data_IF_326633342893
#
_entry.id   IF_326633342893
#
_cell.length_a   1.000
_cell.length_b   1.000
_cell.length_c   1.000
_cell.angle_alpha   90.00
_cell.angle_beta   90.00
_cell.angle_gamma   90.00
#
_symmetry.space_group_name_H-M   'P 1'
#
loop_
_entity.id
_entity.type
_entity.pdbx_description
1 polymer ?
#
# COMPACT_ATOMS: atom_id res chain seq x y z
N UNK A 1 -61.78 65.04 65.49
CA UNK A 1 -60.17 65.93 64.33
C UNK A 1 -60.03 64.52 64.40
N UNK A 2 -59.74 63.82 62.99
CA UNK A 2 -58.74 62.51 62.77
C UNK A 2 -59.17 62.12 61.58
N UNK A 3 -58.38 62.57 60.55
CA UNK A 3 -57.90 62.35 59.47
C UNK A 3 -58.04 61.20 58.55
N UNK A 4 -58.43 60.60 57.87
CA UNK A 4 -58.05 59.50 57.04
C UNK A 4 -57.00 59.55 55.96
N UNK A 5 -56.51 58.79 55.85
CA UNK A 5 -55.48 58.83 54.42
C UNK A 5 -55.66 57.46 53.80
N UNK A 6 -56.03 57.85 52.67
CA UNK A 6 -56.38 56.28 51.44
C UNK A 6 -55.13 55.99 51.01
N UNK A 7 -54.31 55.53 50.64
CA UNK A 7 -53.37 54.42 50.20
C UNK A 7 -53.71 54.06 49.06
N UNK A 8 -53.84 54.26 47.47
CA UNK A 8 -54.21 53.39 46.42
C UNK A 8 -52.43 52.60 45.98
N UNK A 9 -53.20 50.99 46.07
CA UNK A 9 -52.01 50.33 45.82
C UNK A 9 -52.17 50.49 44.20
N UNK A 10 -50.86 50.76 43.66
CA UNK A 10 -50.64 50.50 42.49
C UNK A 10 -50.13 49.06 41.69
N UNK A 11 -50.99 48.15 41.22
CA UNK A 11 -50.82 46.78 41.01
C UNK A 11 -49.47 47.07 39.72
N UNK A 12 -48.62 46.38 39.66
CA UNK A 12 -47.59 46.35 38.65
C UNK A 12 -47.75 44.95 37.91
N UNK A 13 -48.40 45.00 36.71
CA UNK A 13 -48.10 43.64 36.04
C UNK A 13 -47.07 43.95 35.46
N UNK A 14 -45.59 42.62 35.53
CA UNK A 14 -44.68 42.20 34.67
C UNK A 14 -45.23 41.32 33.54
N UNK A 15 -45.10 41.71 32.74
CA UNK A 15 -45.43 40.58 31.77
C UNK A 15 -44.29 39.90 31.39
N UNK A 16 -43.97 38.75 31.77
CA UNK A 16 -42.94 37.95 31.29
C UNK A 16 -42.84 37.13 30.03
N UNK A 17 -42.40 37.90 28.76
CA UNK A 17 -41.62 37.17 27.53
C UNK A 17 -41.34 36.40 27.58
N UNK A 18 -41.71 35.39 27.72
CA UNK A 18 -41.22 33.80 28.16
C UNK A 18 -40.74 33.76 26.14
N UNK A 19 -39.18 33.62 26.38
CA UNK A 19 -38.43 33.21 24.59
C UNK A 19 -38.69 32.00 24.28
N UNK A 20 -39.17 31.70 23.30
CA UNK A 20 -39.23 30.34 22.80
C UNK A 20 -38.48 29.65 22.98
N UNK A 21 -38.53 28.29 23.07
CA UNK A 21 -37.77 27.05 23.13
C UNK A 21 -37.16 27.10 22.32
N UNK A 22 -35.47 26.83 22.41
CA UNK A 22 -34.68 26.35 21.24
C UNK A 22 -34.96 24.93 20.44
N UNK A 23 -34.87 25.29 18.72
CA UNK A 23 -35.38 24.07 18.23
C UNK A 23 -34.48 22.80 18.23
N UNK A 24 -35.15 22.01 18.36
CA UNK A 24 -34.62 20.61 18.60
C UNK A 24 -33.59 20.24 17.95
N UNK A 25 -32.62 19.66 18.03
CA UNK A 25 -31.59 19.23 17.56
C UNK A 25 -31.86 18.07 16.45
N UNK A 26 -31.52 18.51 15.10
CA UNK A 26 -31.57 16.91 14.27
C UNK A 26 -31.24 16.01 14.64
N UNK A 27 -32.18 14.92 14.04
CA UNK A 27 -31.82 13.35 14.48
C UNK A 27 -30.49 12.71 14.49
N UNK A 28 -29.36 12.24 15.01
CA UNK A 28 -28.38 11.77 15.10
C UNK A 28 -28.34 10.62 13.46
N UNK A 29 -27.78 11.12 12.63
CA UNK A 29 -27.49 10.36 11.66
C UNK A 29 -27.32 9.29 11.73
N UNK A 30 -27.52 8.07 11.44
CA UNK A 30 -27.60 6.72 11.15
C UNK A 30 -26.04 6.46 10.73
N UNK A 31 -25.29 5.60 11.81
CA UNK A 31 -23.63 5.05 10.95
C UNK A 31 -24.22 4.62 9.93
N UNK A 32 -23.42 4.74 8.66
CA UNK A 32 -23.57 3.86 7.80
C UNK A 32 -23.12 2.73 7.81
N UNK A 33 -23.78 1.88 7.04
CA UNK A 33 -23.28 0.25 7.47
C UNK A 33 -21.99 -0.02 6.76
N UNK A 34 -21.05 -0.79 7.39
CA UNK A 34 -19.76 -1.05 6.79
C UNK A 34 -19.94 -1.14 5.60
N UNK A 35 -18.70 -1.19 5.08
CA UNK A 35 -18.21 -1.41 3.24
C UNK A 35 -18.64 -2.74 3.22
N UNK A 36 -19.04 -3.15 2.13
CA UNK A 36 -18.95 -5.15 1.38
C UNK A 36 -18.04 -5.11 1.83
N UNK A 37 -17.14 -6.38 2.65
CA UNK A 37 -16.32 -7.00 1.84
C UNK A 37 -15.67 -6.96 0.53
N UNK A 38 -14.15 -6.64 0.13
CA UNK A 38 -14.10 -6.66 -1.73
C UNK A 38 -13.98 -8.20 -1.93
N UNK A 39 -14.88 -8.54 -2.51
CA UNK A 39 -14.80 -9.62 -3.98
C UNK A 39 -13.52 -10.25 -3.79
N UNK A 40 -13.24 -11.42 -2.78
CA UNK A 40 -12.42 -12.58 -3.64
C UNK A 40 -12.01 -12.11 -4.73
N UNK A 41 -10.71 -12.14 -5.02
CA UNK A 41 -9.78 -12.35 -6.48
C UNK A 41 -10.60 -13.44 -7.45
N UNK A 42 -11.11 -12.96 -8.54
CA UNK A 42 -10.97 -14.23 -9.32
C UNK A 42 -9.97 -15.37 -9.60
N UNK A 43 -10.04 -16.79 -9.49
CA UNK A 43 -8.86 -17.40 -10.34
C UNK A 43 -8.18 -17.08 -11.44
N UNK A 44 -7.29 -16.87 -11.60
CA UNK A 44 -5.97 -16.32 -12.64
C UNK A 44 -6.13 -17.43 -13.83
N UNK A 45 -6.59 -17.50 -14.90
CA UNK A 45 -6.69 -18.31 -16.19
C UNK A 45 -5.95 -17.58 -16.83
N UNK A 46 -5.89 -18.87 -18.24
CA UNK A 46 -4.99 -18.66 -19.49
C UNK A 46 -3.61 -17.89 -19.29
N UNK A 47 -3.05 -17.55 -20.26
CA UNK A 47 -1.46 -16.97 -20.24
C UNK A 47 -1.42 -15.54 -19.44
N UNK A 48 -0.65 -15.60 -18.59
CA UNK A 48 -0.22 -14.63 -17.45
C UNK A 48 0.01 -13.60 -18.48
N UNK A 49 0.20 -13.39 -19.15
CA UNK A 49 0.32 -11.95 -19.79
C UNK A 49 -0.88 -11.01 -20.17
N UNK A 50 -2.22 -11.92 -19.81
CA UNK A 50 -3.17 -11.34 -20.12
C UNK A 50 -3.90 -11.08 -18.95
N UNK A 51 -3.14 -11.64 -17.33
CA UNK A 51 -3.85 -11.44 -16.13
C UNK A 51 -3.55 -9.86 -15.73
N UNK A 52 -4.56 -9.43 -15.02
CA UNK A 52 -4.71 -7.98 -14.30
C UNK A 52 -3.72 -7.99 -13.93
N UNK A 53 -3.15 -6.15 -14.14
CA UNK A 53 -2.12 -5.73 -12.89
C UNK A 53 -2.40 -5.96 -11.88
N UNK A 54 -1.39 -6.00 -11.06
CA UNK A 54 -1.11 -6.12 -9.31
C UNK A 54 -1.59 -4.56 -9.40
N UNK A 55 -2.80 -4.05 -8.22
CA UNK A 55 -2.58 -2.64 -8.20
C UNK A 55 -1.51 -2.68 -7.20
N UNK A 56 -1.26 -1.23 -7.54
CA UNK A 56 0.17 -0.25 -7.01
C UNK A 56 0.74 0.76 -7.79
N UNK A 57 1.73 1.46 -7.44
CA UNK A 57 2.75 2.37 -7.82
C UNK A 57 4.08 1.81 -8.09
N UNK A 58 5.15 2.45 -8.57
CA UNK A 58 6.61 2.30 -8.80
C UNK A 58 6.75 3.66 -8.29
N UNK A 59 7.48 3.62 -6.88
CA UNK A 59 8.38 4.80 -6.67
C UNK A 59 10.05 4.28 -6.24
N UNK A 60 10.74 5.45 -7.10
CA UNK A 60 12.53 5.40 -6.97
C UNK A 60 12.98 6.58 -5.77
N UNK A 61 13.54 5.82 -4.98
CA UNK A 61 14.54 6.74 -4.33
C UNK A 61 16.29 6.06 -4.37
N UNK A 62 17.06 7.03 -4.29
CA UNK A 62 18.35 7.10 -4.60
C UNK A 62 19.25 7.42 -3.00
N UNK A 63 20.12 6.65 -2.43
CA UNK A 63 21.41 7.35 -0.91
C UNK A 63 22.36 6.83 -1.61
N UNK A 64 23.97 7.53 -0.55
CA UNK A 64 25.13 6.66 -0.66
C UNK A 64 25.17 5.41 -0.80
N UNK A 65 24.03 4.50 -0.13
CA UNK A 65 24.34 2.95 -0.31
C UNK A 65 23.65 2.04 -1.35
N UNK A 66 23.52 2.97 -2.18
CA UNK A 66 22.48 2.86 -3.76
C UNK A 66 20.95 3.44 -4.10
N UNK A 67 20.22 1.99 -4.43
CA UNK A 67 19.29 2.68 -5.19
C UNK A 67 17.90 2.10 -4.90
N UNK A 68 16.54 2.14 -4.67
CA UNK A 68 15.36 1.38 -4.78
C UNK A 68 14.37 1.56 -5.50
N UNK A 69 13.82 0.67 -6.24
CA UNK A 69 12.28 0.91 -6.51
C UNK A 69 11.46 -0.11 -5.89
N UNK A 70 10.35 0.64 -5.43
CA UNK A 70 8.92 -0.67 -4.45
C UNK A 70 7.82 -0.12 -5.62
N UNK A 71 7.24 -0.93 -5.45
CA UNK A 71 5.97 -1.54 -5.98
C UNK A 71 5.15 -1.31 -5.52
N UNK A 72 3.86 -0.88 -5.38
CA UNK A 72 2.57 -1.06 -4.08
C UNK A 72 2.04 0.05 -3.50
N UNK A 73 1.84 0.29 -2.14
CA UNK A 73 1.85 1.37 -1.59
C UNK A 73 2.89 1.33 -0.95
N UNK A 74 2.72 3.17 -0.67
CA UNK A 74 3.81 3.64 0.08
C UNK A 74 3.98 2.94 1.70
N UNK A 75 3.04 2.63 2.80
CA UNK A 75 3.18 2.09 3.75
C UNK A 75 3.55 0.55 3.56
N UNK A 76 3.70 -0.45 2.46
CA UNK A 76 3.64 -1.36 2.44
C UNK A 76 3.89 -2.24 1.03
N UNK A 77 5.28 -1.58 0.27
CA UNK A 77 5.55 -2.42 -1.06
C UNK A 77 5.70 -3.67 -1.02
N UNK A 78 5.01 -3.93 -1.87
CA UNK A 78 4.50 -5.58 -2.12
C UNK A 78 5.81 -6.13 -3.15
N UNK A 79 6.38 -5.50 -3.73
CA UNK A 79 7.81 -6.00 -4.67
C UNK A 79 8.97 -4.57 -4.38
N UNK A 80 10.12 -5.42 -4.37
CA UNK A 80 11.04 -4.49 -4.56
C UNK A 80 12.24 -4.28 -5.49
N UNK A 81 12.88 -3.55 -6.04
CA UNK A 81 14.57 -4.09 -6.88
C UNK A 81 15.46 -2.66 -6.15
N UNK A 82 15.99 -3.71 -5.39
CA UNK A 82 17.32 -3.03 -4.65
C UNK A 82 19.19 -3.05 -5.11
N UNK A 83 19.65 -1.99 -5.27
CA UNK A 83 21.30 -1.92 -5.77
C UNK A 83 21.72 -1.56 -4.50
N UNK A 84 22.61 -2.50 -3.69
CA UNK A 84 23.56 -2.74 -2.72
C UNK A 84 24.83 -2.03 -3.54
N UNK A 85 25.09 -1.11 -3.71
CA UNK A 85 26.51 -1.06 -4.20
C UNK A 85 28.02 -1.42 -3.22
N UNK A 86 27.83 -1.43 -2.41
CA UNK A 86 29.11 -2.26 -1.67
C UNK A 86 29.03 -3.55 -1.58
N UNK A 87 28.06 -4.64 -2.29
CA UNK A 87 27.74 -5.69 -2.21
C UNK A 87 28.22 -5.81 -3.62
N UNK A 88 27.41 -4.59 -4.50
CA UNK A 88 27.69 -5.10 -5.80
C UNK A 88 26.40 -6.04 -6.23
N UNK A 89 25.17 -5.79 -5.41
CA UNK A 89 24.54 -6.65 -5.80
C UNK A 89 23.17 -6.32 -6.06
N UNK A 90 22.01 -6.91 -7.07
CA UNK A 90 20.87 -6.93 -6.98
C UNK A 90 19.50 -7.50 -5.95
N UNK A 91 18.99 -7.06 -5.16
CA UNK A 91 18.12 -7.22 -4.32
C UNK A 91 16.28 -7.59 -4.99
N UNK A 92 16.18 -8.59 -5.29
CA UNK A 92 14.44 -8.35 -5.68
C UNK A 92 13.78 -9.05 -4.28
N UNK A 93 13.27 -7.87 -4.00
CA UNK A 93 12.24 -8.46 -2.46
C UNK A 93 10.58 -8.43 -2.43
N UNK A 94 10.36 -9.25 -2.05
CA UNK A 94 8.74 -9.73 -1.74
C UNK A 94 8.35 -9.57 -1.00
N UNK A 95 7.30 -8.95 -0.60
CA UNK A 95 6.56 -9.22 0.97
C UNK A 95 6.91 -10.32 1.46
N UNK A 96 6.47 -10.95 2.62
CA UNK A 96 6.85 -12.32 3.43
C UNK A 96 7.93 -12.50 3.79
N UNK A 97 7.69 -14.00 4.55
CA UNK A 97 9.00 -14.74 5.08
C UNK A 97 8.82 -15.74 5.40
N UNK A 98 10.05 -16.28 5.11
CA UNK A 98 10.32 -17.68 5.36
C UNK A 98 10.30 -18.39 6.98
N UNK A 99 9.71 -19.35 7.16
CA UNK A 99 10.08 -19.69 8.46
C UNK A 99 11.21 -20.77 8.68
N UNK A 100 11.48 -20.92 10.09
CA UNK A 100 13.14 -21.37 10.08
C UNK A 100 13.18 -22.90 9.78
N UNK A 101 14.41 -23.05 8.64
CA UNK A 101 14.56 -24.60 7.96
C UNK A 101 13.55 -24.60 6.67
N UNK A 102 12.74 -23.52 6.03
CA UNK A 102 12.29 -23.64 5.06
C UNK A 102 12.90 -23.04 4.15
N UNK A 103 13.14 -23.23 2.79
CA UNK A 103 13.62 -23.25 1.57
C UNK A 103 12.34 -22.96 0.83
N UNK A 104 12.02 -21.58 -0.15
CA UNK A 104 11.04 -20.88 -0.93
C UNK A 104 12.15 -20.60 -2.29
N UNK A 105 11.53 -20.40 -3.41
CA UNK A 105 12.20 -20.04 -4.56
C UNK A 105 11.12 -18.66 -4.72
N UNK A 106 11.66 -17.63 -5.57
CA UNK A 106 11.30 -16.54 -6.57
C UNK A 106 11.12 -17.18 -8.01
N UNK A 107 10.31 -16.94 -8.77
CA UNK A 107 10.40 -17.06 -10.26
C UNK A 107 9.70 -15.99 -10.71
N UNK A 108 10.57 -15.12 -11.82
CA UNK A 108 10.38 -14.12 -12.73
C UNK A 108 9.99 -14.32 -14.03
N UNK A 109 8.69 -14.30 -14.30
CA UNK A 109 8.43 -14.05 -16.00
C UNK A 109 8.67 -13.28 -16.38
N UNK A 110 9.31 -13.11 -17.54
CA UNK A 110 9.34 -11.60 -17.88
C UNK A 110 8.73 -12.47 -20.19
N UNK A 111 8.27 -11.21 -20.96
CA UNK A 111 8.12 -11.95 -22.12
C UNK A 111 9.52 -12.45 -23.28
N UNK A 112 10.66 -12.23 -22.66
CA UNK A 112 11.84 -13.16 -23.44
C UNK A 112 12.34 -14.33 -22.28
N UNK A 113 11.64 -14.04 -21.16
CA UNK A 113 12.12 -15.39 -20.54
C UNK A 113 11.89 -15.66 -19.29
N UNK A 114 12.72 -16.63 -18.29
CA UNK A 114 12.33 -17.09 -17.15
C UNK A 114 13.08 -17.34 -16.09
N UNK A 115 13.44 -16.92 -15.25
CA UNK A 115 14.15 -17.38 -14.27
C UNK A 115 14.09 -17.53 -12.77
N UNK A 116 13.86 -18.76 -12.41
CA UNK A 116 14.36 -18.73 -10.68
C UNK A 116 15.40 -18.83 -9.55
N UNK A 117 15.14 -18.14 -8.52
CA UNK A 117 16.11 -17.85 -7.74
C UNK A 117 15.59 -18.27 -6.33
N UNK A 118 16.35 -19.04 -5.34
CA UNK A 118 16.62 -19.02 -3.93
C UNK A 118 16.46 -17.78 -3.16
N UNK A 119 15.61 -17.83 -2.29
CA UNK A 119 14.76 -16.85 -1.45
C UNK A 119 15.76 -17.38 -0.07
N UNK A 120 15.85 -15.98 0.56
CA UNK A 120 16.47 -16.19 2.00
C UNK A 120 15.22 -14.56 2.36
N UNK A 121 15.33 -15.21 4.16
CA UNK A 121 14.83 -13.33 4.97
C UNK A 121 15.57 -12.64 4.75
N UNK A 122 15.20 -10.82 4.43
CA UNK A 122 15.98 -10.08 4.05
C UNK A 122 16.34 -9.97 5.27
N UNK A 123 18.04 -9.54 5.79
CA UNK A 123 18.39 -9.14 6.61
C UNK A 123 18.43 -6.99 6.61
N UNK A 124 18.09 -7.09 5.65
CA UNK A 124 17.93 -4.92 5.65
C UNK A 124 16.98 -4.74 6.09
N UNK A 125 15.77 -5.81 5.86
CA UNK A 125 14.25 -5.26 6.15
C UNK A 125 13.29 -6.42 6.50
N UNK A 126 13.20 -6.42 7.69
CA UNK A 126 11.97 -7.88 8.08
C UNK A 126 10.91 -7.76 7.99
N UNK A 127 9.95 -8.60 7.36
CA UNK A 127 9.29 -8.76 6.64
C UNK A 127 9.21 -9.28 5.37
N UNK A 128 10.34 -9.02 4.88
CA UNK A 128 10.40 -9.30 3.23
C UNK A 128 11.30 -10.50 3.11
N UNK A 129 11.45 -10.97 2.02
CA UNK A 129 11.82 -12.42 1.25
C UNK A 129 12.93 -11.71 -0.02
N UNK A 130 14.44 -12.07 -0.06
CA UNK A 130 14.53 -11.85 -1.02
C UNK A 130 15.76 -12.59 -1.67
N UNK A 131 15.70 -12.35 -3.37
CA UNK A 131 16.55 -13.24 -3.94
C UNK A 131 17.48 -12.29 -4.32
N UNK A 132 19.31 -12.85 -4.24
CA UNK A 132 19.65 -11.75 -4.87
C UNK A 132 20.69 -12.22 -5.90
N UNK A 133 20.89 -11.05 -6.85
CA UNK A 133 21.38 -11.33 -8.28
C UNK A 133 22.88 -10.56 -8.55
N UNK A 134 23.76 -10.92 -9.30
CA UNK A 134 24.60 -10.50 -9.88
C UNK A 134 24.51 -8.91 -10.78
N UNK A 135 24.61 -7.76 -10.58
CA UNK A 135 23.94 -6.79 -11.85
C UNK A 135 24.11 -6.77 -13.14
N UNK A 136 24.56 -8.01 -13.32
CA UNK A 136 24.88 -8.41 -14.76
C UNK A 136 23.93 -9.79 -15.18
N UNK A 137 22.64 -9.95 -14.35
CA UNK A 137 22.10 -11.25 -14.77
C UNK A 137 21.08 -10.81 -15.73
N UNK A 138 20.93 -11.66 -16.45
CA UNK A 138 20.31 -11.53 -17.79
C UNK A 138 18.72 -11.07 -17.51
N UNK A 139 18.24 -11.83 -16.53
CA UNK A 139 16.72 -11.74 -16.30
C UNK A 139 16.26 -10.43 -15.83
N UNK A 140 17.47 -9.70 -15.79
CA UNK A 140 17.03 -7.95 -15.10
C UNK A 140 17.04 -7.58 -16.46
N UNK A 141 17.89 -7.60 -17.45
CA UNK A 141 17.34 -7.15 -18.84
C UNK A 141 15.66 -7.36 -19.38
N UNK A 142 15.29 -8.75 -19.17
CA UNK A 142 14.12 -9.41 -19.44
C UNK A 142 13.06 -8.99 -19.28
N UNK A 143 13.12 -8.28 -17.73
CA UNK A 143 12.30 -7.65 -17.23
C UNK A 143 11.93 -5.83 -17.41
N UNK A 144 13.01 -5.75 -17.90
CA UNK A 144 13.00 -3.87 -18.03
C UNK A 144 12.44 -4.32 -19.42
N UNK A 145 12.96 -4.70 -20.23
CA UNK A 145 11.95 -4.75 -21.93
C UNK A 145 10.62 -5.52 -21.98
N UNK A 146 10.63 -5.81 -20.93
CA UNK A 146 9.24 -6.91 -20.76
C UNK A 146 8.48 -5.76 -21.27
N UNK A 147 7.20 -6.82 -22.43
CA UNK A 147 6.16 -5.85 -23.00
C UNK A 147 5.02 -5.54 -21.99
N UNK A 148 5.28 -4.42 -21.24
CA UNK A 148 4.24 -3.61 -20.57
C UNK A 148 4.70 -4.29 -19.57
N UNK A 149 4.37 -5.47 -18.83
CA UNK A 149 4.78 -6.30 -17.85
C UNK A 149 5.56 -7.77 -17.12
N UNK A 150 5.38 -7.87 -15.84
CA UNK A 150 6.17 -9.36 -15.79
C UNK A 150 5.81 -9.84 -14.77
N UNK A 151 5.99 -11.23 -14.48
CA UNK A 151 4.99 -12.01 -13.16
C UNK A 151 6.23 -12.12 -12.21
N UNK A 152 5.67 -12.12 -11.05
CA UNK A 152 6.55 -12.52 -10.00
C UNK A 152 5.96 -13.99 -9.44
N UNK A 153 6.19 -14.76 -8.97
CA UNK A 153 6.01 -15.78 -8.13
C UNK A 153 6.68 -16.20 -7.17
N UNK A 154 6.47 -16.22 -5.95
CA UNK A 154 6.72 -16.76 -4.59
C UNK A 154 6.41 -17.71 -4.13
N UNK A 155 7.29 -19.13 -4.42
CA UNK A 155 6.59 -20.24 -3.41
C UNK A 155 5.88 -20.08 -1.84
N UNK A 156 4.61 -20.61 -1.68
CA UNK A 156 4.25 -20.35 -0.77
C UNK A 156 3.27 -19.16 -0.50
N UNK A 157 3.42 -17.99 -1.50
CA UNK A 157 2.61 -16.91 -1.53
C UNK A 157 1.26 -16.98 -1.99
N UNK A 158 0.34 -16.43 -1.55
CA UNK A 158 -1.14 -16.77 -1.89
C UNK A 158 -1.52 -16.06 -3.38
N UNK A 159 -0.85 -15.16 -3.74
CA UNK A 159 -1.17 -14.82 -5.28
C UNK A 159 0.33 -14.77 -5.92
N UNK A 160 0.65 -15.01 -7.15
CA UNK A 160 1.85 -14.07 -8.18
C UNK A 160 1.63 -12.55 -8.17
N UNK A 161 2.18 -11.80 -8.65
CA UNK A 161 1.96 -10.76 -8.71
C UNK A 161 2.51 -10.08 -10.26
N UNK A 162 1.64 -9.34 -10.47
CA UNK A 162 1.48 -8.86 -12.30
C UNK A 162 1.96 -7.61 -12.30
N UNK A 163 3.62 -7.06 -12.30
CA UNK A 163 4.06 -5.91 -12.38
C UNK A 163 4.47 -5.28 -13.77
N UNK A 164 4.14 -4.04 -13.66
CA UNK A 164 4.24 -3.21 -14.99
C UNK A 164 5.45 -3.02 -15.35
N UNK A 165 6.18 -3.42 -16.06
CA UNK A 165 7.65 -2.87 -16.94
C UNK A 165 7.79 -1.55 -16.88
N UNK A 166 7.75 -0.80 -15.65
CA UNK A 166 8.30 0.80 -15.87
C UNK A 166 9.69 0.93 -15.60
N UNK A 167 10.15 2.45 -15.61
CA UNK A 167 11.37 2.81 -15.80
C UNK A 167 12.40 2.58 -14.41
N UNK A 168 11.53 2.53 -13.66
CA UNK A 168 12.13 2.47 -12.03
C UNK A 168 13.21 1.17 -11.79
N UNK A 169 12.61 0.01 -12.41
CA UNK A 169 13.34 -0.95 -12.41
C UNK A 169 14.55 -0.76 -12.74
N UNK A 170 14.91 -0.29 -14.50
CA UNK A 170 16.19 -0.26 -15.24
C UNK A 170 17.04 1.01 -14.42
N UNK A 171 16.37 2.06 -14.17
CA UNK A 171 17.22 3.25 -13.31
C UNK A 171 18.07 2.66 -11.95
N UNK A 172 17.17 1.22 -11.35
CA UNK A 172 18.11 0.68 -10.57
C UNK A 172 19.35 -0.38 -10.66
N UNK A 173 18.71 -0.84 -12.06
CA UNK A 173 19.77 -1.97 -12.72
C UNK A 173 21.00 -1.09 -13.05
N UNK A 174 20.57 0.74 -13.65
CA UNK A 174 21.72 0.97 -14.02
C UNK A 174 22.71 1.14 -13.01
N UNK A 175 21.94 1.96 -11.94
CA UNK A 175 22.82 2.12 -10.75
C UNK A 175 23.60 1.22 -10.47
N UNK A 176 23.43 0.21 -10.69
CA UNK A 176 24.41 -0.83 -10.05
C UNK A 176 25.24 -1.05 -10.79
N UNK A 177 25.25 -1.13 -12.05
CA UNK A 177 26.34 -1.66 -13.34
C UNK A 177 27.35 -0.59 -13.19
#
# INVERSE_FOLDING_TARGET
LCQALSASAIALIAAACAAPPPPAPPPAARPAPPPAPAPAPAPLAGDWIDWPLTPGDWSYSRNAGGSLASFGSDAAPRFAVRCDLAARRIELAHLGKLEAGRSAAMTVRATAGTARYPLANSAAQPGYVVASLPPADPQLDRMIFSRGRFLVEVEGAAQPLVIPAWPEVARVVEDCR
#
